data_IF_331302590685
#
_entry.id   IF_331302590685
#
_cell.length_a   1.000
_cell.length_b   1.000
_cell.length_c   1.000
_cell.angle_alpha   90.00
_cell.angle_beta   90.00
_cell.angle_gamma   90.00
#
_symmetry.space_group_name_H-M   'P 1'
#
loop_
_entity.id
_entity.type
_entity.pdbx_description
1 polymer ?
#
# COMPACT_ATOMS: atom_id res chain seq x y z
N UNK A 1 25.21 -26.66 -12.91
CA UNK A 1 25.94 -27.33 -11.40
C UNK A 1 27.14 -26.33 -10.88
N UNK A 2 26.36 -26.00 -9.25
CA UNK A 2 26.96 -25.27 -8.33
C UNK A 2 27.83 -26.47 -7.83
N UNK A 3 29.21 -25.99 -7.24
CA UNK A 3 29.97 -26.69 -6.70
C UNK A 3 30.14 -26.87 -5.19
N UNK A 4 29.61 -27.57 -4.64
CA UNK A 4 29.77 -27.74 -3.18
C UNK A 4 30.62 -27.35 -2.70
N UNK A 5 31.31 -26.68 -1.58
CA UNK A 5 32.50 -26.24 -0.97
C UNK A 5 32.65 -27.35 0.11
N UNK A 6 33.73 -28.31 0.43
CA UNK A 6 34.12 -28.62 1.42
C UNK A 6 33.76 -28.71 2.69
N UNK A 7 33.29 -27.54 2.85
CA UNK A 7 33.44 -26.67 4.38
C UNK A 7 31.98 -26.71 5.30
N UNK A 8 30.90 -27.08 4.27
CA UNK A 8 29.47 -27.61 4.66
C UNK A 8 29.49 -29.19 5.10
N UNK A 9 30.34 -29.91 4.44
CA UNK A 9 30.25 -31.19 5.09
C UNK A 9 30.72 -31.86 6.52
N UNK A 10 31.29 -30.76 7.18
CA UNK A 10 32.00 -31.25 8.26
C UNK A 10 31.07 -30.47 9.54
N UNK A 11 30.09 -29.76 8.98
CA UNK A 11 29.27 -29.49 10.62
C UNK A 11 28.09 -30.05 10.88
N UNK A 12 27.50 -31.54 10.35
CA UNK A 12 26.29 -31.93 10.07
C UNK A 12 26.48 -33.78 10.85
N UNK A 13 27.54 -33.64 11.71
CA UNK A 13 28.19 -34.69 12.48
C UNK A 13 27.34 -34.13 14.46
N UNK A 14 26.48 -33.45 14.46
CA UNK A 14 25.81 -33.51 16.19
C UNK A 14 25.03 -32.78 16.30
N UNK A 15 23.50 -33.54 16.33
CA UNK A 15 22.44 -33.64 17.52
C UNK A 15 21.05 -34.67 16.42
N UNK A 16 21.75 -35.62 16.95
CA UNK A 16 20.18 -36.73 17.12
C UNK A 16 20.13 -37.45 18.48
N UNK A 17 19.06 -36.58 18.78
CA UNK A 17 18.31 -36.89 20.25
C UNK A 17 16.53 -36.99 19.47
N UNK A 18 15.90 -38.02 19.40
CA UNK A 18 14.88 -38.56 19.78
C UNK A 18 13.73 -37.84 19.66
N UNK A 19 12.63 -38.12 18.45
CA UNK A 19 11.47 -38.03 18.41
C UNK A 19 10.37 -39.52 19.01
N UNK A 20 9.77 -39.51 19.74
CA UNK A 20 8.88 -40.52 20.00
C UNK A 20 7.70 -40.26 19.49
N UNK A 21 7.26 -40.78 18.46
CA UNK A 21 5.99 -40.61 17.70
C UNK A 21 4.50 -41.06 18.60
N UNK A 22 3.56 -40.13 18.75
CA UNK A 22 2.18 -40.42 19.14
C UNK A 22 1.59 -40.31 17.95
N UNK A 23 1.27 -41.37 17.41
CA UNK A 23 -0.39 -41.76 16.49
C UNK A 23 -1.33 -41.88 17.48
N UNK A 24 -2.08 -40.72 17.51
CA UNK A 24 -3.66 -40.89 17.72
C UNK A 24 -4.58 -40.66 16.31
N UNK A 25 -5.11 -41.76 16.28
CA UNK A 25 -6.31 -41.69 15.26
C UNK A 25 -7.35 -40.88 15.25
N UNK A 26 -8.11 -39.78 14.45
CA UNK A 26 -9.18 -39.14 14.29
C UNK A 26 -9.23 -38.59 12.82
N UNK A 27 -10.04 -38.63 11.80
CA UNK A 27 -9.99 -38.93 10.46
C UNK A 27 -10.25 -37.06 10.29
N UNK A 28 -10.18 -36.67 9.43
CA UNK A 28 -9.76 -35.63 8.49
C UNK A 28 -8.37 -35.49 8.15
N UNK A 29 -8.14 -35.49 6.57
CA UNK A 29 -6.94 -34.92 5.74
C UNK A 29 -6.94 -33.17 6.34
N UNK A 30 -6.53 -33.06 6.74
CA UNK A 30 -5.65 -31.83 6.91
C UNK A 30 -4.34 -32.17 6.91
N UNK A 31 -3.83 -31.46 5.86
CA UNK A 31 -1.91 -32.04 5.96
C UNK A 31 -1.66 -31.27 7.15
N UNK A 32 -1.18 -32.02 8.16
CA UNK A 32 -0.13 -31.60 8.88
C UNK A 32 1.02 -30.95 8.54
N UNK A 33 1.16 -30.15 8.75
CA UNK A 33 2.80 -28.80 8.71
C UNK A 33 3.37 -29.94 9.12
N UNK A 34 4.82 -29.97 8.30
CA UNK A 34 5.80 -30.44 8.43
C UNK A 34 7.34 -30.18 9.20
N UNK A 35 6.99 -30.66 10.73
CA UNK A 35 8.32 -30.07 11.58
C UNK A 35 9.33 -29.92 10.94
N UNK A 36 10.23 -29.23 10.34
CA UNK A 36 11.68 -29.07 9.86
C UNK A 36 12.56 -28.76 11.23
N UNK A 37 13.65 -29.51 11.27
CA UNK A 37 14.49 -28.27 11.75
C UNK A 37 15.43 -27.37 11.43
N UNK A 38 15.65 -26.60 12.63
CA UNK A 38 16.58 -25.53 12.30
C UNK A 38 17.77 -25.16 12.71
N UNK A 39 18.69 -25.00 12.45
CA UNK A 39 20.00 -24.46 12.74
C UNK A 39 20.38 -23.69 14.30
N UNK A 40 21.31 -23.13 15.19
CA UNK A 40 21.41 -21.99 15.72
C UNK A 40 21.45 -20.62 15.46
N UNK A 41 20.88 -20.28 14.10
CA UNK A 41 20.69 -18.93 13.70
C UNK A 41 19.21 -19.18 13.45
N UNK A 42 18.57 -20.27 13.12
CA UNK A 42 17.01 -20.19 13.35
C UNK A 42 16.73 -20.38 11.64
N UNK A 43 17.44 -20.71 10.45
CA UNK A 43 17.67 -21.37 9.57
C UNK A 43 17.89 -22.53 9.32
N UNK A 44 16.57 -22.87 8.31
CA UNK A 44 16.23 -24.31 8.01
C UNK A 44 17.50 -25.24 7.85
N UNK A 45 17.57 -26.44 8.18
CA UNK A 45 19.19 -27.19 8.21
C UNK A 45 19.03 -27.71 6.71
N UNK A 46 17.92 -28.27 6.52
CA UNK A 46 17.63 -28.50 5.00
C UNK A 46 17.02 -27.54 3.77
N UNK A 47 17.52 -27.12 2.53
CA UNK A 47 17.18 -26.06 2.10
C UNK A 47 15.62 -26.31 1.75
N UNK A 48 14.86 -25.71 1.79
CA UNK A 48 13.22 -25.58 1.29
C UNK A 48 13.22 -24.62 0.51
N UNK A 49 12.13 -25.76 -1.00
CA UNK A 49 11.72 -24.98 -1.94
C UNK A 49 10.18 -24.46 -1.84
N UNK A 50 10.50 -23.13 -2.15
CA UNK A 50 8.80 -22.41 -1.79
C UNK A 50 8.63 -22.07 -3.15
N UNK A 51 7.04 -22.29 -3.81
CA UNK A 51 6.77 -22.09 -4.88
C UNK A 51 6.09 -20.46 -4.78
N UNK A 52 6.09 -19.18 -5.55
CA UNK A 52 5.04 -18.42 -5.67
C UNK A 52 4.42 -17.78 -6.39
N UNK A 53 3.53 -17.18 -6.14
CA UNK A 53 2.59 -16.37 -7.36
C UNK A 53 3.32 -15.08 -7.35
N UNK A 54 3.84 -14.58 -8.00
CA UNK A 54 4.61 -13.44 -7.84
C UNK A 54 3.74 -12.03 -8.71
N UNK A 55 3.56 -11.15 -7.76
CA UNK A 55 3.09 -9.84 -8.42
C UNK A 55 4.17 -9.47 -8.69
N UNK A 56 4.02 -8.70 -9.95
CA UNK A 56 5.53 -8.38 -10.77
C UNK A 56 4.79 -7.03 -11.83
N UNK A 57 5.06 -5.80 -11.30
CA UNK A 57 4.36 -4.52 -12.01
C UNK A 57 5.82 -3.97 -12.74
N UNK A 58 5.44 -3.93 -14.00
CA UNK A 58 6.36 -3.64 -15.42
C UNK A 58 7.16 -2.49 -14.79
N UNK A 59 6.58 -1.23 -14.20
CA UNK A 59 7.36 -0.08 -14.04
C UNK A 59 8.16 -0.25 -12.63
N UNK A 60 7.89 -1.37 -11.58
CA UNK A 60 9.01 -1.93 -10.79
C UNK A 60 10.32 -2.28 -11.43
N UNK A 61 9.65 -3.13 -12.61
CA UNK A 61 10.84 -4.10 -13.09
C UNK A 61 12.02 -3.27 -13.56
N UNK A 62 11.88 -2.27 -13.97
CA UNK A 62 12.85 -0.53 -14.74
C UNK A 62 13.27 -0.41 -13.33
N UNK A 63 13.09 -0.38 -11.86
CA UNK A 63 14.36 0.29 -10.96
C UNK A 63 14.80 -0.84 -10.45
N UNK A 64 14.94 -2.21 -10.67
CA UNK A 64 15.89 -2.66 -10.21
C UNK A 64 17.09 -2.45 -10.68
N UNK A 65 18.50 -2.63 -10.14
CA UNK A 65 19.48 -2.65 -10.55
C UNK A 65 19.87 -3.80 -11.52
N UNK A 66 21.09 -3.39 -12.51
CA UNK A 66 21.30 -3.83 -13.52
C UNK A 66 21.57 -6.13 -13.20
N UNK A 67 20.89 -6.75 -13.78
CA UNK A 67 20.97 -7.96 -13.55
C UNK A 67 19.95 -8.67 -12.61
N UNK A 68 19.25 -7.89 -11.73
CA UNK A 68 18.44 -8.19 -10.84
C UNK A 68 16.59 -8.04 -11.46
N UNK A 69 16.01 -8.82 -10.96
CA UNK A 69 14.99 -9.76 -11.26
C UNK A 69 13.93 -9.30 -10.44
N UNK A 70 12.53 -9.79 -10.06
CA UNK A 70 11.46 -9.79 -9.47
C UNK A 70 11.90 -11.24 -8.30
N UNK A 71 12.06 -12.50 -8.99
CA UNK A 71 13.06 -13.74 -8.55
C UNK A 71 13.86 -12.98 -7.97
N UNK A 72 15.14 -12.85 -8.39
CA UNK A 72 16.81 -12.40 -8.14
C UNK A 72 16.79 -11.43 -7.90
N UNK A 73 16.77 -10.69 -6.40
CA UNK A 73 16.97 -9.33 -6.07
C UNK A 73 17.45 -9.54 -4.49
N UNK A 74 17.64 -8.22 -4.27
CA UNK A 74 18.07 -8.14 -2.48
C UNK A 74 17.27 -8.87 -1.72
N UNK A 75 16.43 -8.36 -1.58
CA UNK A 75 14.91 -9.12 -0.54
C UNK A 75 15.01 -10.72 -0.83
N UNK A 76 14.76 -11.11 -2.21
CA UNK A 76 15.05 -12.12 -2.46
C UNK A 76 16.21 -13.36 -1.73
N UNK A 77 17.05 -12.69 -2.14
CA UNK A 77 18.60 -13.60 -1.63
C UNK A 77 18.54 -13.09 -0.15
N UNK A 78 17.77 -11.90 0.59
CA UNK A 78 18.11 -11.79 1.90
C UNK A 78 17.15 -12.93 2.70
N UNK A 79 16.04 -12.84 2.07
CA UNK A 79 15.24 -14.31 3.12
C UNK A 79 15.52 -15.57 2.97
N UNK A 80 16.08 -16.04 1.59
CA UNK A 80 16.93 -16.94 1.03
C UNK A 80 18.15 -17.27 2.09
N UNK A 81 18.78 -16.15 2.52
CA UNK A 81 19.96 -16.67 3.22
C UNK A 81 19.55 -16.82 5.07
N UNK A 82 19.03 -15.87 5.41
CA UNK A 82 18.16 -15.90 6.69
C UNK A 82 17.56 -17.02 6.65
N UNK A 83 16.55 -17.93 6.03
CA UNK A 83 15.73 -19.18 6.03
C UNK A 83 16.02 -20.42 5.07
N UNK A 84 17.54 -20.45 4.68
CA UNK A 84 17.79 -21.17 4.32
C UNK A 84 16.83 -21.83 3.29
N UNK A 85 16.12 -21.13 2.67
CA UNK A 85 14.70 -21.12 1.16
C UNK A 85 15.52 -21.25 0.26
N UNK A 86 14.55 -21.59 -1.21
CA UNK A 86 14.94 -21.26 -2.08
C UNK A 86 13.42 -20.72 -2.82
N UNK A 87 13.03 -19.91 -3.09
CA UNK A 87 11.89 -18.94 -3.59
C UNK A 87 11.97 -18.89 -5.14
N UNK A 88 10.83 -19.97 -5.53
CA UNK A 88 10.66 -19.83 -7.22
C UNK A 88 9.56 -19.83 -7.42
N UNK A 89 9.62 -18.72 -8.56
CA UNK A 89 8.26 -18.12 -8.98
C UNK A 89 7.23 -18.96 -10.28
N UNK A 90 6.41 -19.13 -9.62
CA UNK A 90 5.37 -20.40 -10.63
C UNK A 90 4.94 -19.67 -11.44
N UNK A 91 4.91 -18.40 -11.63
CA UNK A 91 4.44 -17.24 -12.01
C UNK A 91 4.87 -15.28 -11.85
N UNK A 92 4.84 -15.03 -12.81
CA UNK A 92 5.31 -13.74 -12.62
C UNK A 92 4.24 -12.83 -13.67
N UNK A 93 3.38 -11.75 -13.18
CA UNK A 93 2.21 -11.14 -13.75
C UNK A 93 2.09 -9.49 -12.95
N UNK A 94 1.89 -8.38 -13.67
CA UNK A 94 1.22 -7.75 -13.03
C UNK A 94 -0.43 -7.10 -14.07
N UNK A 95 -0.74 -6.22 -12.94
CA UNK A 95 -2.11 -5.65 -13.49
C UNK A 95 -2.99 -6.91 -13.76
N UNK A 96 -4.01 -6.71 -15.03
CA UNK A 96 -4.91 -7.48 -15.45
C UNK A 96 -4.59 -8.98 -15.75
N UNK A 97 -3.28 -9.42 -16.28
CA UNK A 97 -2.42 -10.37 -15.97
C UNK A 97 -2.26 -11.13 -14.56
N UNK A 98 -1.97 -10.44 -13.64
CA UNK A 98 -2.04 -11.09 -12.33
C UNK A 98 -3.62 -11.90 -12.10
N UNK A 99 -4.15 -10.72 -12.35
CA UNK A 99 -5.97 -11.08 -11.92
C UNK A 99 -6.56 -12.45 -12.83
N UNK A 100 -6.09 -12.43 -13.92
CA UNK A 100 -6.48 -13.53 -14.50
C UNK A 100 -5.62 -14.77 -14.51
N UNK A 101 -4.14 -15.04 -13.70
CA UNK A 101 -3.46 -16.19 -13.13
C UNK A 101 -4.35 -16.06 -11.74
N UNK A 102 -4.97 -15.50 -11.24
CA UNK A 102 -5.55 -15.80 -9.86
C UNK A 102 -7.03 -16.48 -10.47
N UNK A 103 -7.82 -16.31 -11.46
CA UNK A 103 -8.79 -16.59 -11.56
C UNK A 103 -8.29 -18.15 -12.07
N UNK A 104 -7.23 -18.44 -12.99
CA UNK A 104 -7.24 -20.08 -13.39
C UNK A 104 -6.58 -20.30 -12.32
N UNK A 105 -5.82 -20.20 -10.60
CA UNK A 105 -5.54 -20.70 -9.94
C UNK A 105 -6.75 -21.15 -9.39
N UNK A 106 -7.55 -20.28 -9.00
CA UNK A 106 -9.19 -20.60 -8.56
C UNK A 106 -10.05 -21.84 -9.52
N UNK A 107 -9.73 -21.24 -10.59
CA UNK A 107 -10.70 -23.11 -11.96
C UNK A 107 -9.91 -23.88 -11.67
N UNK A 108 -8.28 -23.96 -11.73
CA UNK A 108 -7.94 -25.54 -11.75
C UNK A 108 -7.92 -26.15 -9.94
N UNK A 109 -7.79 -24.93 -9.16
CA UNK A 109 -7.70 -25.65 -7.80
C UNK A 109 -6.39 -25.83 -7.81
N UNK A 110 -5.46 -25.40 -8.50
CA UNK A 110 -3.69 -25.44 -7.99
C UNK A 110 -3.07 -24.34 -7.53
N UNK A 111 -2.72 -24.19 -6.73
CA UNK A 111 -2.11 -22.63 -6.10
C UNK A 111 -0.61 -22.93 -6.47
N UNK A 112 0.20 -21.92 -6.22
CA UNK A 112 1.80 -22.42 -5.74
C UNK A 112 1.49 -22.12 -4.30
N UNK A 113 2.50 -22.23 -3.05
CA UNK A 113 3.04 -22.34 -2.18
C UNK A 113 2.36 -21.44 -1.05
N UNK A 114 2.72 -20.17 -1.75
CA UNK A 114 2.42 -18.42 -1.30
C UNK A 114 2.29 -17.80 -2.47
N UNK A 115 1.07 -16.84 -2.56
CA UNK A 115 0.68 -15.53 -3.33
C UNK A 115 -0.31 -14.51 -2.14
N UNK A 116 -0.36 -13.81 -3.26
CA UNK A 116 -1.27 -12.51 -2.91
C UNK A 116 -2.01 -12.60 -3.42
N UNK A 117 -3.65 -11.96 -2.64
CA UNK A 117 -4.69 -11.70 -3.31
C UNK A 117 -5.09 -10.26 -3.54
N UNK A 118 -5.58 -9.77 -4.05
CA UNK A 118 -6.34 -8.42 -4.45
C UNK A 118 -7.40 -7.91 -4.36
N UNK A 119 -8.02 -8.99 -4.12
CA UNK A 119 -9.86 -9.02 -4.62
C UNK A 119 -10.49 -9.63 -3.11
N UNK A 120 -11.48 -8.91 -1.98
CA UNK A 120 -11.88 -9.89 -1.26
C UNK A 120 -12.49 -11.08 -1.56
N UNK A 121 -13.45 -10.54 -2.65
CA UNK A 121 -14.47 -11.28 -3.58
C UNK A 121 -14.01 -12.68 -4.17
N UNK A 122 -12.15 -13.00 -4.99
CA UNK A 122 -11.35 -13.89 -4.74
C UNK A 122 -10.65 -14.55 -3.77
N UNK A 123 -10.42 -14.13 -2.33
CA UNK A 123 -10.17 -14.82 -1.56
C UNK A 123 -11.06 -15.38 -0.89
N UNK A 124 -12.33 -14.88 -0.74
CA UNK A 124 -13.22 -15.53 0.01
C UNK A 124 -13.97 -16.66 -1.58
N UNK A 125 -13.78 -16.89 -2.25
CA UNK A 125 -13.69 -17.92 -2.75
C UNK A 125 -12.72 -18.68 -3.25
N UNK A 126 -11.66 -19.01 -2.85
CA UNK A 126 -10.59 -19.52 -2.46
C UNK A 126 -10.45 -20.00 -1.18
N UNK A 127 -11.20 -19.20 -0.53
CA UNK A 127 -11.46 -20.54 1.16
C UNK A 127 -12.93 -21.39 0.88
N UNK A 128 -13.59 -20.87 0.09
CA UNK A 128 -15.27 -21.63 -0.04
C UNK A 128 -14.69 -23.03 -1.28
N UNK A 129 -13.87 -22.58 -1.62
CA UNK A 129 -13.42 -24.08 -2.37
C UNK A 129 -12.35 -24.73 -1.62
N UNK A 130 -12.31 -24.54 -0.45
CA UNK A 130 -10.87 -25.38 0.05
C UNK A 130 -9.77 -25.41 -0.46
N UNK A 131 -8.86 -24.07 -0.98
CA UNK A 131 -7.91 -23.64 -1.82
C UNK A 131 -7.21 -23.25 -0.53
N UNK A 132 -7.27 -22.73 0.87
CA UNK A 132 -6.48 -21.98 1.41
C UNK A 132 -6.13 -22.99 2.56
N UNK A 133 -4.69 -22.45 3.26
CA UNK A 133 -4.32 -23.63 4.61
C UNK A 133 -4.57 -22.69 5.53
N UNK A 134 -5.19 -23.30 6.49
CA UNK A 134 -5.49 -22.78 7.97
C UNK A 134 -3.90 -22.33 8.72
N UNK A 135 -4.15 -21.10 8.76
CA UNK A 135 -3.48 -20.37 9.28
C UNK A 135 -3.02 -20.11 11.25
N UNK A 136 -4.00 -19.91 11.62
CA UNK A 136 -4.35 -20.24 13.06
C UNK A 136 -3.43 -20.58 13.54
N UNK A 137 -2.90 -21.75 13.81
CA UNK A 137 -1.58 -22.17 14.90
C UNK A 137 -0.53 -21.85 14.45
N UNK A 138 -0.20 -21.12 12.92
CA UNK A 138 1.04 -21.20 12.55
C UNK A 138 1.76 -19.46 12.55
N UNK A 139 0.26 -18.80 12.27
CA UNK A 139 0.33 -17.09 12.94
C UNK A 139 0.79 -17.00 14.88
N UNK A 140 -0.28 -18.18 15.59
CA UNK A 140 0.20 -17.64 16.89
C UNK A 140 1.55 -18.40 17.26
N UNK A 141 2.06 -19.74 16.56
CA UNK A 141 3.74 -20.06 16.77
C UNK A 141 4.46 -19.31 16.33
N UNK A 142 4.24 -18.57 14.88
CA UNK A 142 5.63 -17.88 14.36
C UNK A 142 5.08 -16.63 14.00
N UNK A 143 4.55 -15.71 14.04
CA UNK A 143 4.51 -14.44 14.14
C UNK A 143 5.16 -13.61 15.51
N UNK A 144 6.28 -13.02 14.85
CA UNK A 144 6.94 -11.85 15.69
C UNK A 144 5.76 -11.14 16.46
N UNK A 145 5.99 -11.05 17.95
CA UNK A 145 5.33 -10.23 19.05
C UNK A 145 5.06 -8.43 18.47
N UNK A 146 5.79 -8.57 17.03
CA UNK A 146 5.91 -7.47 16.57
C UNK A 146 4.52 -7.41 15.56
N UNK A 147 5.05 -8.08 14.73
CA UNK A 147 4.15 -8.74 13.61
C UNK A 147 2.77 -8.66 14.42
N UNK A 148 2.55 -9.49 15.72
CA UNK A 148 1.63 -9.25 15.83
C UNK A 148 0.81 -7.59 16.98
N UNK A 149 1.70 -6.79 17.35
CA UNK A 149 1.12 -5.80 17.66
C UNK A 149 0.77 -4.73 17.07
N UNK A 150 1.22 -5.02 15.28
CA UNK A 150 0.92 -4.70 14.46
C UNK A 150 -0.75 -4.66 14.59
N UNK A 151 -1.24 -6.12 13.84
CA UNK A 151 -2.29 -6.46 13.60
C UNK A 151 -3.43 -5.96 15.23
N UNK A 152 -2.65 -6.34 16.49
CA UNK A 152 -3.64 -5.84 17.45
C UNK A 152 -4.04 -4.28 17.64
N UNK A 153 -3.32 -3.58 16.85
CA UNK A 153 -3.41 -1.86 16.28
C UNK A 153 -4.69 -1.69 15.86
N UNK A 154 -5.33 -3.01 15.41
CA UNK A 154 -6.58 -2.58 14.71
C UNK A 154 -7.63 -3.63 15.01
N UNK A 155 -7.92 -3.57 16.29
CA UNK A 155 -8.68 -3.64 17.49
C UNK A 155 -9.66 -5.20 16.68
N UNK A 156 -8.63 -6.22 16.18
CA UNK A 156 -9.34 -7.45 15.48
C UNK A 156 -9.73 -7.42 13.93
N UNK A 157 -9.90 -6.20 13.63
CA UNK A 157 -10.90 -5.42 12.32
C UNK A 157 -10.09 -5.83 11.25
N UNK A 158 -8.72 -6.48 11.26
CA UNK A 158 -8.10 -6.30 10.16
C UNK A 158 -8.01 -8.29 10.10
N UNK A 159 -7.37 -9.03 11.04
CA UNK A 159 -7.44 -10.11 10.81
C UNK A 159 -8.96 -10.97 11.30
N UNK A 160 -9.94 -10.38 11.39
CA UNK A 160 -11.34 -10.65 11.01
C UNK A 160 -11.29 -10.60 9.93
N UNK A 161 -11.39 -10.24 8.85
CA UNK A 161 -11.21 -10.08 7.11
C UNK A 161 -11.18 -11.36 6.75
N UNK A 162 -10.14 -11.92 7.70
CA UNK A 162 -9.30 -13.18 7.33
C UNK A 162 -9.34 -14.56 8.01
N UNK A 163 -10.93 -14.44 8.53
CA UNK A 163 -10.72 -15.29 9.63
C UNK A 163 -12.76 -15.86 9.25
N UNK A 164 -12.15 -16.67 8.97
CA UNK A 164 -13.62 -17.50 8.62
C UNK A 164 -13.95 -18.43 9.84
N UNK A 165 -15.26 -19.03 10.17
CA UNK A 165 -15.75 -20.09 11.01
C UNK A 165 -14.35 -19.96 12.23
N UNK A 166 -14.01 -19.05 12.90
CA UNK A 166 -12.58 -19.19 13.78
C UNK A 166 -11.15 -19.45 13.15
N UNK A 167 -11.47 -19.53 11.85
CA UNK A 167 -9.70 -19.80 11.52
C UNK A 167 -9.00 -19.01 10.61
N UNK A 168 -7.93 -18.61 10.87
CA UNK A 168 -7.43 -17.90 9.65
C UNK A 168 -6.93 -18.41 8.52
N UNK A 169 -7.34 -17.52 7.37
CA UNK A 169 -7.51 -18.62 5.77
C UNK A 169 -6.69 -17.76 5.15
N UNK A 170 -5.76 -16.72 5.83
CA UNK A 170 -4.93 -15.77 5.25
C UNK A 170 -4.16 -14.89 6.00
N UNK A 171 -3.58 -14.43 5.88
CA UNK A 171 -2.78 -12.92 6.17
C UNK A 171 -3.36 -11.77 5.62
N UNK A 172 -4.21 -10.83 5.92
CA UNK A 172 -4.09 -9.60 5.56
C UNK A 172 -3.02 -8.92 5.46
N UNK A 173 -3.10 -7.90 4.49
CA UNK A 173 -2.60 -6.47 4.41
C UNK A 173 -2.92 -5.67 5.12
N UNK A 174 -2.35 -4.67 5.73
CA UNK A 174 -2.71 -3.31 6.28
C UNK A 174 -3.27 -2.10 5.37
N UNK A 175 -4.11 -1.63 6.04
CA UNK A 175 -4.94 -0.13 5.18
C UNK A 175 -4.79 0.86 6.88
N UNK A 176 -4.18 1.46 7.21
CA UNK A 176 -3.75 2.40 8.41
C UNK A 176 -4.92 3.58 7.68
N UNK A 177 -5.75 3.51 9.20
CA UNK A 177 -6.80 4.30 9.60
C UNK A 177 -6.90 6.23 9.48
N UNK A 178 -5.15 6.18 9.58
CA UNK A 178 -5.13 7.83 9.20
C UNK A 178 -4.34 7.86 7.68
N UNK A 179 -4.20 7.26 6.93
CA UNK A 179 -4.01 6.78 5.40
C UNK A 179 -5.28 8.06 5.06
N UNK A 180 -6.40 8.04 5.32
CA UNK A 180 -7.37 9.31 4.78
C UNK A 180 -7.24 10.51 5.89
N UNK A 181 -7.63 11.83 5.72
CA UNK A 181 -8.48 11.97 4.13
C UNK A 181 -7.25 12.46 2.78
N UNK A 182 -8.23 12.35 1.57
CA UNK A 182 -7.51 12.84 0.22
C UNK A 182 -6.94 15.08 0.91
N UNK A 183 -5.83 14.72 0.82
CA UNK A 183 -5.78 16.52 0.84
C UNK A 183 -5.94 17.51 -0.47
N UNK A 184 -5.82 18.53 0.06
CA UNK A 184 -6.04 19.50 -1.47
C UNK A 184 -4.37 19.74 -1.26
N UNK A 185 -3.81 19.89 -2.83
CA UNK A 185 -1.98 20.14 -2.80
C UNK A 185 -2.17 21.45 -3.60
N UNK A 186 -1.38 22.35 -3.14
CA UNK A 186 -1.51 23.61 -3.80
C UNK A 186 -0.35 24.46 -4.09
N UNK A 187 0.18 24.86 -5.10
CA UNK A 187 1.05 25.57 -5.56
C UNK A 187 1.69 26.72 -4.72
N UNK A 188 1.82 26.67 -3.88
CA UNK A 188 2.92 27.48 -2.61
C UNK A 188 3.23 28.20 -2.93
N UNK A 189 4.31 27.97 -4.26
CA UNK A 189 5.08 29.59 -4.93
C UNK A 189 4.22 30.45 -5.65
N UNK A 190 3.11 29.76 -6.13
CA UNK A 190 1.77 31.07 -7.12
C UNK A 190 1.25 31.17 -5.79
N UNK A 191 1.03 30.87 -4.31
CA UNK A 191 0.00 31.76 -3.16
C UNK A 191 0.92 32.71 -3.01
N UNK A 192 2.30 32.57 -2.58
CA UNK A 192 3.34 33.80 -2.52
C UNK A 192 3.41 34.98 -3.53
N UNK A 193 3.98 34.16 -5.14
CA UNK A 193 3.44 35.52 -5.81
C UNK A 193 2.18 36.34 -5.91
N UNK A 194 1.46 36.09 -5.64
CA UNK A 194 0.10 36.38 -5.51
C UNK A 194 -0.45 37.05 -4.44
N UNK A 195 0.22 36.78 -3.10
CA UNK A 195 0.17 37.27 -2.04
C UNK A 195 -0.88 36.67 -1.68
N UNK A 196 -1.48 35.51 -1.70
CA UNK A 196 -2.94 34.78 -1.14
C UNK A 196 -2.43 33.98 -0.06
N UNK A 197 -3.53 33.47 1.04
CA UNK A 197 -3.12 32.90 2.24
C UNK A 197 -4.43 32.35 2.33
N UNK A 198 -4.96 31.38 1.97
CA UNK A 198 -6.34 30.99 2.13
C UNK A 198 -6.62 30.21 3.75
N UNK A 199 -5.14 29.93 4.08
CA UNK A 199 -5.19 29.08 5.98
C UNK A 199 -4.91 30.88 5.96
N UNK A 200 -5.95 31.98 6.78
CA UNK A 200 -5.44 32.50 7.73
C UNK A 200 -5.16 32.19 9.01
N UNK A 201 -5.71 31.44 9.94
CA UNK A 201 -5.98 30.80 10.96
C UNK A 201 -4.24 29.93 11.45
N UNK A 202 -3.71 29.10 10.61
CA UNK A 202 -2.60 28.76 10.09
C UNK A 202 -2.84 26.97 10.43
N UNK A 203 -3.96 26.80 10.65
CA UNK A 203 -4.24 25.47 11.00
C UNK A 203 -4.45 24.26 9.95
N UNK A 204 -3.57 24.66 8.45
CA UNK A 204 -3.95 23.72 7.79
C UNK A 204 -5.25 23.43 7.32
N UNK A 205 -6.01 23.90 7.32
CA UNK A 205 -7.64 23.71 7.23
C UNK A 205 -8.46 24.69 6.24
N UNK A 206 -8.87 24.16 5.20
CA UNK A 206 -9.24 25.03 4.24
C UNK A 206 -10.94 24.67 3.99
N UNK A 207 -11.89 25.49 3.50
CA UNK A 207 -13.27 25.31 2.63
C UNK A 207 -13.02 25.09 1.21
N UNK A 208 -14.41 24.40 0.45
CA UNK A 208 -14.33 24.36 -0.83
C UNK A 208 -14.61 26.00 -1.47
N UNK A 209 -14.80 26.73 -0.44
CA UNK A 209 -14.97 28.10 -1.41
C UNK A 209 -13.50 28.71 -1.37
N UNK A 210 -12.73 28.60 -0.39
CA UNK A 210 -11.15 28.75 -0.62
C UNK A 210 -10.45 28.35 -1.76
N UNK A 211 -10.58 26.90 -1.79
CA UNK A 211 -10.07 26.36 -3.37
C UNK A 211 -10.32 26.79 -4.24
N UNK A 212 -12.04 27.65 -4.66
CA UNK A 212 -12.60 27.51 -5.64
C UNK A 212 -11.79 29.21 -5.95
N UNK A 213 -11.55 30.38 -4.69
CA UNK A 213 -10.92 31.56 -4.60
C UNK A 213 -9.69 31.33 -5.33
N UNK A 214 -8.33 30.63 -4.69
CA UNK A 214 -7.41 30.35 -4.99
C UNK A 214 -7.08 29.63 -6.44
N UNK A 215 -8.13 28.89 -7.01
CA UNK A 215 -7.91 28.30 -8.29
C UNK A 215 -8.15 29.72 -9.48
N UNK A 216 -9.62 30.38 -8.87
CA UNK A 216 -9.83 31.50 -9.81
C UNK A 216 -8.61 32.38 -9.92
N UNK A 217 -7.93 32.90 -8.70
CA UNK A 217 -7.26 33.96 -9.01
C UNK A 217 -5.74 33.28 -9.48
N UNK A 218 -5.63 31.95 -9.86
CA UNK A 218 -4.19 31.41 -10.39
C UNK A 218 -5.02 31.46 -12.37
N UNK A 219 -5.87 31.29 -12.27
CA UNK A 219 -6.18 31.22 -13.85
C UNK A 219 -6.24 33.11 -14.58
N UNK A 220 -7.16 33.55 -13.46
CA UNK A 220 -6.92 35.18 -13.33
C UNK A 220 -6.06 36.08 -14.03
N UNK A 221 -4.99 35.59 -13.21
CA UNK A 221 -3.72 35.81 -13.03
C UNK A 221 -2.90 35.60 -14.09
N UNK A 222 -2.95 34.08 -15.01
CA UNK A 222 -2.22 33.36 -15.55
C UNK A 222 -0.71 33.33 -15.36
N UNK A 223 -0.95 33.25 -13.80
CA UNK A 223 0.02 32.95 -12.64
C UNK A 223 1.26 31.94 -13.58
N UNK A 224 1.40 31.06 -13.62
CA UNK A 224 1.98 29.83 -14.82
C UNK A 224 3.24 30.74 -15.37
N UNK A 225 2.82 31.54 -15.98
CA UNK A 225 2.83 32.56 -17.33
C UNK A 225 3.19 32.32 -19.14
N UNK A 226 2.95 30.41 -19.00
CA UNK A 226 2.86 30.26 -19.91
C UNK A 226 1.33 30.12 -20.72
N UNK A 227 1.14 29.67 -21.90
CA UNK A 227 -0.13 29.94 -22.40
C UNK A 227 -1.03 29.71 -21.84
N UNK A 228 -1.07 29.06 -20.91
CA UNK A 228 -2.61 28.51 -19.96
C UNK A 228 -2.24 27.88 -18.20
N UNK A 229 -2.93 28.61 -17.56
CA UNK A 229 -3.14 28.01 -16.10
C UNK A 229 -4.44 27.13 -15.60
N UNK A 230 -4.24 26.37 -15.40
CA UNK A 230 -5.20 25.24 -15.24
C UNK A 230 -5.29 25.73 -13.28
N UNK A 231 -6.68 25.96 -12.77
CA UNK A 231 -6.58 26.20 -11.71
C UNK A 231 -6.65 24.69 -11.02
N UNK A 232 -7.55 23.96 -10.98
CA UNK A 232 -7.66 22.24 -10.47
C UNK A 232 -7.69 21.66 -12.19
N UNK A 233 -7.20 20.21 -11.64
CA UNK A 233 -7.40 19.53 -12.22
C UNK A 233 -8.17 17.76 -11.23
N UNK A 234 -8.41 16.86 -12.00
CA UNK A 234 -8.80 16.09 -11.08
C UNK A 234 -8.47 14.63 -12.20
N UNK A 235 -8.45 13.27 -11.57
CA UNK A 235 -8.00 12.14 -13.23
C UNK A 235 -9.43 11.81 -13.10
N UNK A 236 -10.05 11.15 -14.23
CA UNK A 236 -11.50 11.22 -14.95
C UNK A 236 -11.22 9.32 -14.20
N UNK A 237 -10.27 8.36 -14.11
CA UNK A 237 -9.98 7.63 -13.80
C UNK A 237 -9.83 6.82 -12.44
N UNK A 238 -9.95 7.81 -11.75
CA UNK A 238 -9.49 8.10 -10.21
C UNK A 238 -10.45 8.53 -9.48
N UNK A 239 -11.67 8.10 -9.21
CA UNK A 239 -12.63 8.90 -8.57
C UNK A 239 -12.09 9.37 -6.98
N UNK A 240 -11.12 8.68 -6.73
CA UNK A 240 -10.37 9.29 -4.99
C UNK A 240 -9.94 10.52 -5.04
N UNK A 241 -9.48 11.22 -6.00
CA UNK A 241 -9.40 12.83 -6.02
C UNK A 241 -10.69 13.45 -6.07
N UNK A 242 -11.76 12.87 -6.04
CA UNK A 242 -12.85 13.94 -6.17
C UNK A 242 -13.84 13.52 -4.45
N UNK A 243 -12.70 12.69 -3.98
CA UNK A 243 -13.90 11.89 -2.57
C UNK A 243 -14.02 13.64 -1.59
N UNK A 244 -12.58 14.30 -1.26
CA UNK A 244 -12.31 15.29 -0.67
C UNK A 244 -13.46 16.74 -0.56
N UNK A 245 -14.10 16.51 -1.89
CA UNK A 245 -14.93 17.42 -2.73
C UNK A 245 -15.85 16.86 -2.05
N UNK A 246 -16.87 15.75 -1.66
CA UNK A 246 -18.06 14.67 -1.69
C UNK A 246 -17.90 15.13 0.04
N UNK A 247 -16.81 14.74 0.80
CA UNK A 247 -16.40 14.77 2.14
C UNK A 247 -16.21 15.92 2.63
N UNK A 248 -16.28 17.20 2.02
CA UNK A 248 -16.69 18.50 2.51
C UNK A 248 -18.22 18.79 2.94
N UNK A 249 -18.75 18.05 1.88
CA UNK A 249 -20.14 18.33 1.95
C UNK A 249 -20.99 17.26 2.57
N UNK A 250 -20.53 16.10 3.38
CA UNK A 250 -20.64 15.36 4.31
C UNK A 250 -21.18 13.85 3.63
N UNK A 251 -20.69 14.03 2.51
CA UNK A 251 -20.98 13.03 1.64
C UNK A 251 -19.80 12.17 1.10
N UNK A 252 -19.91 10.79 1.31
CA UNK A 252 -18.97 9.57 1.02
C UNK A 252 -19.48 9.11 -0.24
N UNK A 253 -18.42 8.27 -1.22
CA UNK A 253 -18.48 7.62 -2.21
C UNK A 253 -17.88 6.58 -1.93
N UNK A 254 -18.78 5.39 -2.97
CA UNK A 254 -18.68 3.80 -2.54
C UNK A 254 -18.57 3.35 -1.17
N UNK A 255 -19.34 3.57 -0.16
CA UNK A 255 -19.62 3.28 1.23
C UNK A 255 -21.03 2.80 1.60
N UNK A 256 -20.85 1.61 2.06
CA UNK A 256 -22.10 1.39 3.05
C UNK A 256 -22.57 2.33 4.21
N UNK A 257 -23.78 2.85 4.45
CA UNK A 257 -23.36 4.21 5.84
C UNK A 257 -24.68 3.33 6.43
N UNK A 258 -24.30 3.03 7.62
CA UNK A 258 -25.48 3.01 8.60
C UNK A 258 -26.44 4.68 8.94
N UNK A 259 -27.37 4.31 8.78
CA UNK A 259 -28.53 5.30 9.29
C UNK A 259 -29.00 5.36 10.42
N UNK A 260 -29.15 6.16 11.24
CA UNK A 260 -30.00 6.65 12.77
C UNK A 260 -30.86 5.75 12.32
N UNK A 261 -31.64 4.71 12.09
CA UNK A 261 -33.15 4.19 12.09
C UNK A 261 -32.26 2.48 12.40
N UNK A 262 -30.60 2.49 11.68
CA UNK A 262 -30.12 1.08 11.87
C UNK A 262 -29.94 0.56 10.56
N UNK A 263 -31.00 1.10 9.49
CA UNK A 263 -30.84 0.34 8.19
C UNK A 263 -29.35 1.15 7.79
N UNK A 264 -29.41 0.30 6.55
CA UNK A 264 -27.84 0.30 5.41
C UNK A 264 -28.43 1.04 4.27
N UNK A 265 -27.58 1.97 3.91
CA UNK A 265 -27.73 2.80 2.71
C UNK A 265 -26.67 3.27 1.44
N UNK A 266 -26.69 2.81 0.45
CA UNK A 266 -25.16 3.38 -0.25
C UNK A 266 -25.24 4.55 -0.48
N UNK A 267 -24.02 4.99 0.01
CA UNK A 267 -23.50 6.56 0.07
C UNK A 267 -23.77 7.43 -0.96
N UNK A 268 -22.87 6.74 -2.16
CA UNK A 268 -22.92 7.28 -3.82
C UNK A 268 -23.95 7.87 -4.22
N UNK A 269 -25.26 7.61 -3.74
CA UNK A 269 -26.60 8.14 -4.08
C UNK A 269 -27.44 8.90 -3.28
N UNK A 270 -25.94 9.19 -1.65
CA UNK A 270 -26.79 10.41 -1.20
C UNK A 270 -26.99 12.12 -1.97
N UNK A 271 -28.18 13.02 -1.00
CA UNK A 271 -28.08 13.96 -1.48
C UNK A 271 -26.60 14.67 -1.83
N UNK A 272 -25.96 14.56 -0.26
CA UNK A 272 -24.34 15.34 -0.77
C UNK A 272 -23.33 14.85 -1.44
N UNK A 273 -23.39 13.47 -2.34
CA UNK A 273 -22.46 13.31 -3.09
C UNK A 273 -23.08 13.96 -4.43
N UNK A 274 -24.42 14.20 -4.90
CA UNK A 274 -25.16 15.00 -5.59
C UNK A 274 -24.80 16.50 -5.25
N UNK A 275 -25.01 17.29 -4.29
CA UNK A 275 -23.85 18.30 -4.30
C UNK A 275 -22.69 18.57 -4.53
N UNK A 276 -21.68 18.01 -4.12
CA UNK A 276 -20.65 17.73 -4.62
C UNK A 276 -19.79 18.05 -6.33
N UNK A 277 -20.88 17.23 -6.67
CA UNK A 277 -21.21 16.76 -8.10
C UNK A 277 -21.47 18.20 -8.97
N UNK A 278 -22.45 19.14 -8.08
CA UNK A 278 -23.19 20.36 -8.53
C UNK A 278 -21.88 21.15 -8.38
N UNK A 279 -20.75 21.16 -7.41
CA UNK A 279 -20.06 22.06 -7.11
C UNK A 279 -18.78 21.76 -7.88
N UNK A 280 -18.63 20.44 -8.17
CA UNK A 280 -17.66 20.32 -9.61
C UNK A 280 -18.21 20.84 -10.95
N UNK A 281 -19.52 20.93 -11.05
CA UNK A 281 -19.99 21.55 -12.22
C UNK A 281 -19.88 22.97 -12.38
N UNK A 282 -20.37 23.68 -11.18
CA UNK A 282 -19.82 24.91 -11.06
C UNK A 282 -18.75 25.08 -11.19
N UNK A 283 -17.58 24.49 -10.63
CA UNK A 283 -16.00 24.98 -11.30
C UNK A 283 -15.46 24.87 -12.55
N UNK A 284 -16.41 23.54 -13.01
CA UNK A 284 -16.08 23.68 -14.67
C UNK A 284 -16.64 24.61 -15.78
N UNK A 285 -18.31 25.52 -15.02
CA UNK A 285 -18.80 26.36 -16.11
C UNK A 285 -17.97 27.45 -15.74
N UNK A 286 -17.11 27.96 -14.62
CA UNK A 286 -16.64 28.85 -14.26
C UNK A 286 -14.96 28.94 -15.06
N UNK A 287 -14.91 27.50 -15.48
CA UNK A 287 -13.40 27.16 -16.19
C UNK A 287 -12.35 27.51 -15.10
N UNK A 288 -12.35 26.92 -13.83
CA UNK A 288 -10.99 26.81 -12.91
C UNK A 288 -10.87 25.39 -12.50
N UNK A 289 -11.62 24.47 -13.55
CA UNK A 289 -11.89 23.11 -13.52
C UNK A 289 -11.32 22.53 -14.92
N UNK A 290 -10.52 21.75 -14.60
CA UNK A 290 -9.87 21.41 -16.38
C UNK A 290 -11.24 20.92 -17.27
N UNK A 291 -11.11 21.66 -18.21
CA UNK A 291 -12.40 21.56 -19.24
C UNK A 291 -12.29 19.72 -19.31
N UNK A 292 -11.11 19.35 -19.13
CA UNK A 292 -10.94 17.34 -19.65
C UNK A 292 -10.77 16.43 -18.77
N UNK A 293 -11.25 17.25 -17.48
CA UNK A 293 -11.03 16.28 -16.31
C UNK A 293 -11.23 15.12 -16.08
N UNK A 294 -12.86 14.29 -16.88
CA UNK A 294 -13.39 13.32 -17.34
C UNK A 294 -12.69 12.71 -18.14
N UNK A 295 -11.18 13.03 -18.56
CA UNK A 295 -10.56 12.12 -19.67
C UNK A 295 -9.31 11.84 -19.32
N UNK A 296 -9.07 13.09 -18.38
CA UNK A 296 -7.37 12.77 -17.85
C UNK A 296 -7.09 11.43 -16.91
N UNK A 297 -6.44 11.13 -17.21
CA UNK A 297 -5.56 10.40 -16.43
C UNK A 297 -4.55 10.78 -15.78
N UNK A 298 -4.08 9.82 -14.74
CA UNK A 298 -2.93 10.15 -13.67
C UNK A 298 -1.93 10.83 -14.74
N UNK A 299 -1.08 9.90 -15.28
CA UNK A 299 -0.37 11.11 -16.36
C UNK A 299 -0.70 12.24 -16.84
N UNK A 300 -1.65 12.53 -16.78
CA UNK A 300 -2.02 13.52 -17.96
C UNK A 300 -1.72 14.78 -16.94
N UNK A 301 -2.25 14.39 -15.87
CA UNK A 301 -1.96 15.55 -14.27
C UNK A 301 -0.87 15.39 -13.99
N UNK A 302 0.18 14.31 -13.75
CA UNK A 302 1.46 14.48 -13.86
C UNK A 302 2.41 15.14 -14.86
N UNK A 303 1.92 14.92 -15.82
CA UNK A 303 2.71 16.15 -17.50
C UNK A 303 2.35 17.39 -17.22
N UNK A 304 0.72 18.01 -16.54
CA UNK A 304 0.37 18.92 -16.46
C UNK A 304 1.22 20.01 -15.21
N UNK A 305 1.20 19.13 -14.21
CA UNK A 305 2.47 19.56 -13.08
C UNK A 305 3.48 20.15 -13.32
N UNK A 306 4.71 18.79 -14.48
CA UNK A 306 5.94 18.81 -15.09
C UNK A 306 6.25 20.41 -15.57
N UNK A 307 4.90 20.44 -16.60
CA UNK A 307 4.43 21.51 -17.99
C UNK A 307 4.39 23.28 -16.65
N UNK A 308 4.57 22.97 -15.55
CA UNK A 308 3.93 24.12 -14.45
C UNK A 308 2.76 24.56 -15.11
N UNK A 309 1.80 24.15 -15.20
CA UNK A 309 0.47 24.64 -15.86
C UNK A 309 -0.70 24.21 -14.67
N UNK A 310 -0.16 23.82 -13.73
CA UNK A 310 -1.38 23.17 -12.87
C UNK A 310 -1.23 23.44 -11.76
N UNK A 311 -2.15 23.94 -10.85
CA UNK A 311 -2.17 24.91 -9.35
C UNK A 311 -2.70 23.81 -8.72
N UNK A 312 -3.74 23.38 -8.60
CA UNK A 312 -4.19 22.71 -7.12
C UNK A 312 -4.00 21.49 -7.58
N UNK A 313 -3.69 20.01 -6.65
CA UNK A 313 -4.03 18.54 -6.95
C UNK A 313 -4.30 17.97 -5.95
N UNK A 314 -5.55 17.12 -5.93
CA UNK A 314 -5.74 16.28 -4.81
C UNK A 314 -5.22 15.00 -4.89
N UNK A 315 -5.10 14.67 -3.27
CA UNK A 315 -4.31 13.39 -3.77
C UNK A 315 -4.12 12.57 -1.68
N UNK A 316 -3.53 11.37 -1.48
CA UNK A 316 -2.97 10.81 -0.52
C UNK A 316 -1.72 11.70 0.27
N UNK A 317 -1.54 11.35 1.57
CA UNK A 317 -0.45 11.98 2.10
C UNK A 317 0.47 12.30 1.85
N UNK A 318 1.24 10.33 0.70
CA UNK A 318 2.32 10.18 -0.03
C UNK A 318 2.70 10.62 -1.43
N UNK A 319 1.67 12.00 -1.83
CA UNK A 319 2.16 12.49 -2.75
C UNK A 319 3.58 13.15 -3.04
N UNK A 320 4.14 13.62 -2.14
CA UNK A 320 5.22 14.33 -1.74
C UNK A 320 6.50 13.13 -2.46
N UNK A 321 6.09 12.09 -1.71
CA UNK A 321 7.25 10.85 -2.29
C UNK A 321 7.02 10.27 -3.47
N UNK A 322 6.59 10.55 -4.26
CA UNK A 322 5.73 10.30 -5.83
C UNK A 322 5.67 11.22 -6.94
N UNK A 323 4.42 11.78 -6.69
CA UNK A 323 4.14 12.82 -7.65
C UNK A 323 5.02 14.15 -7.38
N UNK A 324 4.99 14.63 -6.64
CA UNK A 324 5.44 15.66 -6.46
C UNK A 324 7.13 15.95 -6.62
N UNK A 325 8.15 14.86 -6.11
CA UNK A 325 9.29 14.29 -6.11
C UNK A 325 9.64 14.45 -7.73
N UNK A 326 8.90 13.94 -8.62
CA UNK A 326 9.10 14.00 -10.08
C UNK A 326 9.11 15.26 -10.50
N UNK A 327 8.14 16.32 -10.30
CA UNK A 327 8.05 18.05 -10.69
C UNK A 327 8.86 18.26 -10.14
N UNK A 328 9.15 18.42 -8.80
CA UNK A 328 10.69 19.26 -8.10
C UNK A 328 11.96 19.09 -8.83
N UNK A 329 12.16 17.81 -9.32
CA UNK A 329 13.69 17.73 -10.61
C UNK A 329 13.24 18.49 -11.54
N UNK A 330 12.02 18.98 -12.14
CA UNK A 330 11.92 19.08 -13.35
C UNK A 330 11.45 20.83 -13.13
N UNK A 331 11.38 21.13 -12.36
CA UNK A 331 10.82 22.51 -11.95
C UNK A 331 11.05 23.15 -10.46
N UNK A 332 12.00 23.09 -10.25
CA UNK A 332 12.82 23.15 -9.18
C UNK A 332 12.28 24.28 -8.11
N UNK A 333 11.87 25.36 -8.65
CA UNK A 333 10.63 26.79 -7.80
C UNK A 333 9.13 25.69 -7.58
N UNK A 334 8.71 24.96 -8.30
CA UNK A 334 8.00 24.24 -7.62
C UNK A 334 7.75 23.91 -6.08
N UNK A 335 6.66 24.51 -5.10
CA UNK A 335 6.39 24.30 -3.96
C UNK A 335 5.66 24.03 -3.56
N UNK A 336 4.48 22.76 -3.08
CA UNK A 336 3.81 22.06 -2.88
C UNK A 336 3.43 22.44 -1.15
N UNK A 337 1.92 22.88 -0.62
CA UNK A 337 1.93 23.05 0.69
C UNK A 337 0.32 22.01 0.83
N UNK A 338 0.22 21.48 1.50
CA UNK A 338 -0.93 20.12 2.13
C UNK A 338 -2.31 21.14 3.00
N UNK A 339 -3.49 21.17 2.38
CA UNK A 339 -4.88 20.92 3.19
C UNK A 339 -5.38 19.64 3.36
N UNK A 340 -6.14 20.01 4.66
CA UNK A 340 -7.33 19.22 5.20
C UNK A 340 -8.52 20.06 4.65
N UNK A 341 -9.76 19.83 4.10
CA UNK A 341 -10.73 20.27 3.38
C UNK A 341 -11.77 20.04 4.14
N UNK A 342 -12.24 20.93 4.90
CA UNK A 342 -13.12 21.12 5.79
C UNK A 342 -14.62 21.47 4.86
N UNK A 343 -15.82 21.49 5.50
CA UNK A 343 -17.02 21.60 5.28
C UNK A 343 -17.08 23.31 6.15
N UNK A 344 -17.93 23.78 5.78
CA UNK A 344 -18.69 25.76 6.19
C UNK A 344 -18.28 25.88 7.94
N UNK A 345 -18.50 24.52 8.66
CA UNK A 345 -18.36 24.63 10.34
C UNK A 345 -17.05 24.27 10.77
N UNK A 346 -16.14 23.95 9.77
CA UNK A 346 -14.40 23.91 9.84
C UNK A 346 -14.26 22.26 10.06
N UNK A 347 -15.46 21.25 10.33
CA UNK A 347 -15.08 20.51 10.24
C UNK A 347 -14.62 19.40 9.16
N UNK A 348 -13.85 18.45 9.30
CA UNK A 348 -13.18 17.38 8.38
C UNK A 348 -13.68 16.27 8.43
N UNK A 349 -14.28 15.72 6.80
CA UNK A 349 -15.54 14.62 7.45
C UNK A 349 -14.28 13.56 6.49
N UNK A 350 -13.86 12.38 7.37
CA UNK A 350 -13.47 11.45 6.67
C UNK A 350 -13.79 10.09 7.39
N UNK A 351 -13.41 8.86 6.51
CA UNK A 351 -13.88 7.51 6.58
C UNK A 351 -12.74 6.53 6.74
N UNK A 352 -13.51 5.45 7.51
CA UNK A 352 -12.35 4.27 7.41
C UNK A 352 -12.52 3.12 6.01
N UNK A 353 -11.39 2.97 5.72
CA UNK A 353 -11.41 2.29 4.27
C UNK A 353 -11.35 0.62 5.03
N UNK A 354 -11.61 -0.01 4.50
CA UNK A 354 -11.44 -1.46 4.56
C UNK A 354 -10.09 -1.97 5.66
N UNK A 355 -9.54 -2.40 6.19
CA UNK A 355 -8.43 -2.67 7.37
C UNK A 355 -7.53 -3.15 6.87
N UNK A 356 -8.01 -4.32 5.46
CA UNK A 356 -7.43 -4.63 4.30
C UNK A 356 -7.75 -4.84 3.26
N UNK A 357 -7.28 -4.75 1.82
CA UNK A 357 -7.77 -5.07 0.71
C UNK A 357 -6.83 -6.56 -0.14
N UNK A 358 -5.99 -6.79 0.69
CA UNK A 358 -5.14 -7.41 -0.33
C UNK A 358 -4.72 -9.04 1.02
N UNK A 359 -4.39 -9.70 0.56
CA UNK A 359 -4.42 -11.10 1.38
C UNK A 359 -3.23 -12.05 1.02
N UNK A 360 -2.28 -12.35 1.76
CA UNK A 360 -1.38 -13.37 1.59
C UNK A 360 -2.17 -14.57 2.05
N UNK A 361 -1.97 -15.49 0.81
CA UNK A 361 -2.44 -17.12 0.58
C UNK A 361 -1.19 -17.72 0.89
N UNK A 362 -1.94 -19.35 1.59
CA UNK A 362 -0.63 -20.39 1.65
C UNK A 362 -1.89 -21.60 1.46
N UNK A 363 -1.09 -21.97 -0.09
CA UNK A 363 -1.91 -23.01 -0.03
C UNK A 363 -2.58 -24.14 0.35
N UNK A 364 -3.73 -25.16 0.34
CA UNK A 364 -3.83 -25.80 1.20
C UNK A 364 -2.67 -26.81 1.34
N UNK A 365 -1.73 -27.26 0.11
CA UNK A 365 -1.17 -28.30 -0.14
C UNK A 365 0.10 -27.89 -0.12
N UNK A 366 0.64 -26.69 0.36
CA UNK A 366 2.01 -26.15 1.06
C UNK A 366 2.47 -26.94 2.25
N UNK A 367 3.54 -27.56 2.18
CA UNK A 367 4.12 -28.49 2.95
C UNK A 367 4.93 -27.96 4.04
N UNK A 368 5.36 -26.37 3.96
CA UNK A 368 5.87 -25.57 4.71
C UNK A 368 5.05 -24.28 5.03
N UNK A 369 3.89 -24.35 5.40
CA UNK A 369 3.27 -22.88 5.62
C UNK A 369 3.95 -22.07 6.65
N UNK A 370 4.32 -22.24 7.54
CA UNK A 370 5.21 -21.58 8.37
C UNK A 370 6.25 -20.57 7.95
N UNK A 371 6.82 -20.70 6.45
CA UNK A 371 7.59 -19.78 5.65
C UNK A 371 7.26 -18.63 5.63
N UNK A 372 5.53 -18.78 4.97
CA UNK A 372 5.12 -17.44 5.10
C UNK A 372 5.07 -16.28 6.08
N UNK A 373 4.83 -17.35 7.32
CA UNK A 373 5.26 -16.35 8.57
C UNK A 373 6.22 -15.40 8.84
N UNK A 374 7.34 -16.47 8.68
CA UNK A 374 8.43 -16.35 9.14
C UNK A 374 8.95 -15.03 7.79
N UNK A 375 8.97 -15.13 6.53
CA UNK A 375 8.94 -13.99 5.78
C UNK A 375 8.26 -12.74 5.88
N UNK A 376 7.16 -12.94 6.63
CA UNK A 376 6.62 -11.44 6.94
C UNK A 376 7.25 -11.02 8.39
N UNK A 377 7.55 -11.63 9.17
CA UNK A 377 8.84 -10.93 10.35
C UNK A 377 9.69 -10.43 9.72
N UNK A 378 10.53 -11.47 8.58
CA UNK A 378 11.93 -10.67 7.94
C UNK A 378 11.57 -9.16 7.43
N UNK A 379 10.52 -9.34 6.24
CA UNK A 379 10.31 -8.42 5.55
C UNK A 379 9.64 -7.04 6.74
N UNK A 380 8.92 -7.32 7.65
CA UNK A 380 7.96 -6.02 7.93
C UNK A 380 8.72 -5.87 9.66
N UNK A 381 9.79 -7.45 10.46
CA UNK A 381 9.80 -6.74 11.46
C UNK A 381 11.83 -6.51 11.68
N UNK A 382 12.35 -7.65 10.76
CA UNK A 382 13.71 -7.66 10.93
C UNK A 382 14.14 -5.87 9.95
N UNK A 383 13.61 -6.13 8.70
CA UNK A 383 13.71 -5.47 7.52
C UNK A 383 13.69 -4.25 8.05
N UNK A 384 12.59 -3.69 8.82
CA UNK A 384 11.96 -2.25 9.32
C UNK A 384 13.27 -1.54 10.41
N UNK A 385 14.01 -2.44 10.77
CA UNK A 385 15.36 -2.24 11.71
C UNK A 385 16.77 -2.27 11.12
N UNK A 386 16.32 -2.71 10.06
CA UNK A 386 17.70 -3.14 9.67
C UNK A 386 18.81 -1.76 9.08
N UNK A 387 20.23 -2.16 9.06
CA UNK A 387 21.24 -1.16 8.28
C UNK A 387 21.59 -1.49 7.50
N UNK A 388 22.67 -0.77 6.91
CA UNK A 388 23.66 -1.50 6.20
C UNK A 388 24.76 -2.27 6.09
N UNK A 389 24.89 -2.40 7.92
CA UNK A 389 25.85 -3.48 8.43
C UNK A 389 24.75 -5.29 8.31
N UNK A 390 23.58 -4.92 8.81
CA UNK A 390 22.79 -5.78 8.57
C UNK A 390 21.77 -6.65 7.96
N UNK A 391 21.95 -5.54 6.79
CA UNK A 391 21.22 -6.03 5.30
C UNK A 391 21.54 -4.83 4.33
N UNK A 392 23.04 -5.36 4.08
CA UNK A 392 23.74 -4.02 3.13
C UNK A 392 23.20 -4.08 1.55
N UNK A 393 23.00 -5.28 1.13
CA UNK A 393 22.20 -5.28 -0.39
C UNK A 393 20.90 -4.64 -0.17
N UNK A 394 20.18 -4.95 0.42
CA UNK A 394 18.40 -3.83 0.80
C UNK A 394 18.51 -2.90 0.80
N UNK A 395 19.05 -2.16 2.05
CA UNK A 395 19.35 -0.81 2.26
C UNK A 395 20.46 -0.05 1.31
N UNK A 396 21.03 -0.86 0.33
CA UNK A 396 21.73 -0.06 -0.74
C UNK A 396 21.09 -0.13 -2.06
N UNK A 397 19.65 -0.89 -2.22
CA UNK A 397 18.74 -1.27 -3.21
C UNK A 397 17.64 0.34 -3.14
N UNK A 398 17.38 0.06 -1.32
CA UNK A 398 16.06 1.27 -0.77
C UNK A 398 17.23 2.53 -1.58
N UNK A 399 18.07 2.78 -1.05
CA UNK A 399 18.91 3.95 -1.28
C UNK A 399 18.88 4.25 -2.29
N UNK A 400 18.99 3.19 -3.16
CA UNK A 400 19.35 3.83 -4.39
C UNK A 400 17.49 3.75 -5.28
N UNK A 401 16.90 4.00 -4.66
CA UNK A 401 15.53 4.48 -4.84
C UNK A 401 14.68 2.98 -5.44
N UNK A 402 15.13 1.72 -5.43
CA UNK A 402 14.25 0.73 -5.07
C UNK A 402 13.22 0.68 -4.03
N UNK A 403 12.01 0.06 -5.04
CA UNK A 403 10.49 -0.36 -4.54
C UNK A 403 10.66 -1.38 -3.46
N UNK A 404 9.46 -1.13 -2.67
CA UNK A 404 9.22 -2.48 -2.36
C UNK A 404 8.37 -3.70 -2.62
N UNK A 405 7.73 -3.63 -4.43
CA UNK A 405 7.22 -4.43 -4.92
C UNK A 405 8.49 -5.43 -5.38
N UNK A 406 9.81 -4.94 -5.19
CA UNK A 406 10.78 -5.78 -5.02
C UNK A 406 10.46 -7.37 -4.23
N UNK A 407 9.78 -6.88 -3.44
CA UNK A 407 9.34 -8.34 -2.00
C UNK A 407 8.89 -9.35 -2.99
N UNK A 408 8.76 -10.43 -2.37
CA UNK A 408 8.68 -12.02 -2.98
C UNK A 408 6.80 -11.70 -2.81
N UNK A 409 6.21 -10.58 -2.02
CA UNK A 409 4.79 -10.93 -2.02
C UNK A 409 4.67 -9.32 -2.05
N UNK A 410 3.32 -8.70 -2.56
CA UNK A 410 3.57 -7.12 -2.57
C UNK A 410 2.19 -7.16 -1.42
N UNK A 411 2.91 -7.05 -0.47
CA UNK A 411 1.45 -5.94 0.62
C UNK A 411 2.32 -5.12 1.39
N UNK A 412 1.60 -4.14 2.36
CA UNK A 412 1.89 -3.63 3.56
C UNK A 412 1.23 -4.86 4.94
N UNK A 413 2.60 -4.43 5.76
CA UNK A 413 1.63 -4.34 7.02
C UNK A 413 2.34 -3.23 7.98
N UNK A 414 1.15 -2.59 8.42
CA UNK A 414 1.33 -1.69 9.28
C UNK A 414 0.86 -1.15 10.27
N UNK A 415 0.96 -0.03 11.44
CA UNK A 415 -0.10 0.09 12.23
C UNK A 415 -1.03 0.90 11.99
N UNK A 416 -2.28 0.82 12.37
CA UNK A 416 -3.71 1.40 12.29
C UNK A 416 -3.45 2.81 12.63
N UNK A 417 -2.60 3.35 13.20
CA UNK A 417 -2.25 4.96 13.22
C UNK A 417 -0.60 4.74 12.66
N UNK A 418 -0.35 4.77 11.41
CA UNK A 418 1.43 4.94 10.78
C UNK A 418 1.96 5.57 10.62
N UNK A 419 2.90 6.49 12.11
CA UNK A 419 3.81 7.51 12.37
C UNK A 419 4.36 8.14 11.19
N UNK A 420 4.27 7.35 10.17
CA UNK A 420 5.24 7.45 8.64
C UNK A 420 4.14 8.95 7.84
N UNK A 421 3.07 8.57 8.10
CA UNK A 421 2.42 9.55 7.69
C UNK A 421 2.33 11.02 7.85
N UNK A 422 2.47 10.77 9.37
CA UNK A 422 2.31 12.66 10.03
C UNK A 422 4.11 13.21 9.40
N UNK A 423 4.90 11.97 9.47
CA UNK A 423 6.14 12.99 9.00
C UNK A 423 6.55 13.04 7.75
N UNK A 424 5.66 11.86 6.50
CA UNK A 424 6.36 12.63 5.54
C UNK A 424 5.36 14.12 5.17
N UNK A 425 3.71 14.28 5.92
CA UNK A 425 3.43 15.36 5.69
C UNK A 425 3.88 16.49 6.44
N UNK A 426 4.51 16.09 7.56
CA UNK A 426 5.14 17.49 8.24
C UNK A 426 6.23 17.85 8.32
N UNK A 427 6.74 16.50 7.66
CA UNK A 427 8.38 16.78 7.15
C UNK A 427 8.34 18.33 5.73
N UNK A 428 8.01 17.46 5.28
CA UNK A 428 7.50 18.82 4.18
C UNK A 428 7.08 19.95 4.11
N UNK A 429 6.28 20.48 5.29
CA UNK A 429 5.32 21.36 6.08
C UNK A 429 6.61 22.09 6.54
N UNK A 430 6.82 21.72 7.32
CA UNK A 430 8.48 22.02 8.46
C UNK A 430 9.23 22.66 7.41
N UNK A 431 9.78 21.77 5.98
CA UNK A 431 11.13 22.37 5.46
C UNK A 431 10.66 23.77 5.02
N UNK A 432 9.78 23.98 5.19
CA UNK A 432 9.23 25.64 4.88
C UNK A 432 9.08 26.61 6.12
N UNK A 433 9.40 26.29 7.08
CA UNK A 433 9.06 27.30 8.04
C UNK A 433 10.67 27.11 8.80
N UNK A 434 11.62 26.31 8.66
CA UNK A 434 12.89 26.54 8.50
C UNK A 434 14.05 26.93 7.89
N UNK A 435 13.63 27.67 6.61
CA UNK A 435 14.24 28.41 5.52
C UNK A 435 13.84 29.60 5.67
N UNK A 436 12.83 30.67 6.28
CA UNK A 436 12.24 31.34 6.59
C UNK A 436 12.95 32.32 7.63
N UNK A 437 13.96 31.50 8.50
CA UNK A 437 14.22 32.30 9.73
C UNK A 437 15.98 32.19 9.48
N UNK A 438 16.12 31.92 8.15
CA UNK A 438 17.65 32.10 8.27
C UNK A 438 17.80 33.40 6.94
#
# INVERSE_FOLDING_TARGET
MRKISRRSFLKAATVACALTALTACGGGDESAAVSVAKDENGAYVDTLTITLGRFAEPSAAALFPEGQTFEDNAYTRYIESKLNVDLVDSFEAGGDAYTNQLATCVASGELPDILTVNSYDTFVQMVNNGLTYDLTDVYEEYASDYIKSLYDSYDGRCLGMATFDGRLMGIPGTNPDNSVPVLCWMRKDWLDKLGINPDPDGDLCITLDDIAAVARAFVDANVSGGNHTVGMAFSGNDIADAMCIANAMGGYIDRWIENPDGTMSWSTLAPEVKAAWAKMNEWYEEGILDPQFGTRTTDDINAMMINNELGIVFGAWHIPDWRLSSVKALVPEAEYIAYTVADDNGIVHTYHENASDRFLVVSKDCKYPQVAVEMLNILYDDLARATAETAPEVIAYINAGGHNEGRPYYMEVLPSNNPSIYSVSYTHLRAHETRSNL
#
